data_IF_208861317839
#
_entry.id   IF_208861317839
#
_cell.length_a   1.000
_cell.length_b   1.000
_cell.length_c   1.000
_cell.angle_alpha   90.00
_cell.angle_beta   90.00
_cell.angle_gamma   90.00
#
_symmetry.space_group_name_H-M   'P 1'
#
loop_
_entity.id
_entity.type
_entity.pdbx_description
1 polymer ?
#
# COMPACT_ATOMS: atom_id res chain seq x y z
N UNK A 1 -2.77 -76.70 7.89
CA UNK A 1 -2.35 -75.72 8.61
C UNK A 1 -2.04 -74.28 7.53
N UNK A 2 -2.16 -74.72 6.31
CA UNK A 2 -1.91 -73.67 5.67
C UNK A 2 -2.84 -72.43 5.53
N UNK A 3 -4.03 -72.52 5.57
CA UNK A 3 -5.20 -71.54 5.63
C UNK A 3 -5.30 -71.16 7.04
N UNK A 4 -4.34 -71.46 8.11
CA UNK A 4 -4.76 -70.53 9.21
C UNK A 4 -3.23 -69.05 8.91
N UNK A 5 -1.97 -69.41 7.88
CA UNK A 5 -1.09 -68.56 7.90
C UNK A 5 -1.43 -67.93 6.71
N UNK A 6 -2.40 -68.12 5.96
CA UNK A 6 -2.93 -67.11 5.33
C UNK A 6 -3.98 -66.30 5.50
N UNK A 7 -5.14 -66.52 6.66
CA UNK A 7 -5.23 -65.56 7.39
C UNK A 7 -4.51 -64.66 8.04
N UNK A 8 -3.43 -64.81 8.77
CA UNK A 8 -2.69 -64.34 9.40
C UNK A 8 -1.82 -63.29 8.64
N UNK A 9 -1.95 -64.03 7.14
CA UNK A 9 -0.67 -63.07 6.59
C UNK A 9 -1.88 -61.72 5.94
N UNK A 10 -2.77 -62.21 5.51
CA UNK A 10 -4.32 -60.97 4.96
C UNK A 10 -4.61 -60.14 6.20
N UNK A 11 -4.74 -60.31 7.88
CA UNK A 11 -4.50 -59.75 8.89
C UNK A 11 -3.25 -58.49 8.56
N UNK A 12 -2.46 -59.64 8.43
CA UNK A 12 -0.89 -58.24 9.00
C UNK A 12 -0.99 -57.46 7.40
N UNK A 13 -1.40 -57.56 7.05
CA UNK A 13 -1.90 -56.55 5.49
C UNK A 13 -2.33 -55.42 5.79
N UNK A 14 -3.49 -55.81 6.22
CA UNK A 14 -4.39 -55.16 6.69
C UNK A 14 -4.26 -54.13 7.90
N UNK A 15 -3.53 -54.39 9.17
CA UNK A 15 -2.52 -53.70 9.93
C UNK A 15 -1.67 -52.65 9.42
N UNK A 16 -0.87 -52.90 7.89
CA UNK A 16 -0.03 -52.46 7.10
C UNK A 16 -0.87 -50.90 6.77
N UNK A 17 -1.96 -51.47 6.04
CA UNK A 17 -2.54 -50.22 5.07
C UNK A 17 -3.30 -49.65 6.11
N UNK A 18 -3.77 -49.94 7.47
CA UNK A 18 -3.94 -49.25 8.25
C UNK A 18 -3.16 -48.12 9.28
N UNK A 19 -2.12 -48.67 9.07
CA UNK A 19 -1.30 -47.58 10.01
C UNK A 19 -0.81 -46.47 8.37
N UNK A 20 -0.79 -46.71 7.33
CA UNK A 20 -0.49 -45.89 6.18
C UNK A 20 -1.76 -45.17 5.86
N UNK A 21 -2.48 -44.94 6.24
CA UNK A 21 -3.97 -44.40 6.07
C UNK A 21 -4.08 -44.16 7.45
N UNK A 22 -3.66 -44.02 8.46
CA UNK A 22 -3.89 -42.96 9.76
C UNK A 22 -2.53 -41.96 9.14
N UNK A 23 -1.32 -42.58 8.92
CA UNK A 23 -0.73 -41.12 9.08
C UNK A 23 -0.94 -40.24 8.08
N UNK A 24 -1.30 -41.18 6.63
CA UNK A 24 -1.89 -40.26 5.78
C UNK A 24 -2.89 -39.32 6.22
N UNK A 25 -3.53 -39.48 7.12
CA UNK A 25 -4.95 -38.81 7.41
C UNK A 25 -4.48 -37.33 8.42
N UNK A 26 -3.44 -37.77 9.32
CA UNK A 26 -3.02 -36.92 9.69
C UNK A 26 -1.73 -35.85 9.27
N UNK A 27 -1.25 -36.24 8.30
CA UNK A 27 -0.68 -34.92 6.98
C UNK A 27 -1.51 -34.40 6.13
N UNK A 28 -2.65 -35.32 6.20
CA UNK A 28 -3.79 -34.06 5.74
C UNK A 28 -4.52 -33.15 6.11
N UNK A 29 -4.66 -33.41 7.72
CA UNK A 29 -4.93 -32.60 8.48
C UNK A 29 -4.11 -31.26 9.07
N UNK A 30 -3.09 -31.39 8.93
CA UNK A 30 -1.91 -30.81 8.91
C UNK A 30 -1.11 -29.87 7.87
N UNK A 31 -1.72 -30.01 6.51
CA UNK A 31 -1.85 -29.20 5.52
C UNK A 31 -2.73 -28.91 5.28
N UNK A 32 -3.88 -29.04 5.76
CA UNK A 32 -4.96 -27.98 5.42
C UNK A 32 -4.96 -27.18 6.69
N UNK A 33 -4.20 -27.45 7.95
CA UNK A 33 -4.48 -26.47 8.90
C UNK A 33 -3.45 -24.96 7.97
N UNK A 34 -2.34 -25.63 7.45
CA UNK A 34 -0.83 -25.27 7.32
C UNK A 34 -1.58 -24.08 5.95
N UNK A 35 -2.29 -24.21 5.34
CA UNK A 35 -3.15 -24.36 4.18
C UNK A 35 -3.82 -22.63 4.51
N UNK A 36 -4.92 -23.36 5.34
CA UNK A 36 -5.79 -21.82 6.13
C UNK A 36 -4.79 -21.05 6.95
N UNK A 37 -3.54 -21.37 8.05
CA UNK A 37 -3.10 -20.21 7.94
C UNK A 37 -2.21 -19.62 7.01
N UNK A 38 -1.73 -19.61 5.74
CA UNK A 38 -1.21 -19.21 4.73
C UNK A 38 -2.23 -18.24 4.49
N UNK A 39 -3.28 -18.76 4.01
CA UNK A 39 -4.47 -17.82 3.32
C UNK A 39 -4.52 -16.63 4.18
N UNK A 40 -5.16 -16.78 5.96
CA UNK A 40 -5.65 -16.13 6.88
C UNK A 40 -4.40 -15.02 6.32
N UNK A 41 -3.00 -15.75 6.51
CA UNK A 41 -1.97 -14.52 6.89
C UNK A 41 -1.59 -13.47 5.17
N UNK A 42 -2.44 -13.74 3.88
CA UNK A 42 -1.88 -13.08 3.02
C UNK A 42 -3.04 -12.30 3.04
N UNK A 43 -4.55 -12.75 3.62
CA UNK A 43 -5.54 -11.85 3.83
C UNK A 43 -5.02 -10.65 4.58
N UNK A 44 -4.66 -10.58 6.03
CA UNK A 44 -4.22 -9.81 6.73
C UNK A 44 -3.13 -8.52 6.40
N UNK A 45 -2.02 -9.64 5.84
CA UNK A 45 -1.00 -8.75 4.68
C UNK A 45 -1.63 -7.40 3.97
N UNK A 46 -2.31 -8.38 2.99
CA UNK A 46 -3.41 -7.29 2.01
C UNK A 46 -4.24 -6.25 2.85
N UNK A 47 -4.77 -6.44 3.74
CA UNK A 47 -5.81 -5.51 5.16
C UNK A 47 -4.75 -5.02 5.26
N UNK A 48 -3.77 -5.28 5.94
CA UNK A 48 -2.68 -3.89 7.12
C UNK A 48 -2.52 -3.05 5.93
N UNK A 49 -1.61 -3.25 4.48
CA UNK A 49 -1.09 -2.99 3.16
C UNK A 49 -2.32 -1.48 2.62
N UNK A 50 -3.82 -1.92 2.92
CA UNK A 50 -4.79 -1.12 2.54
C UNK A 50 -4.85 -0.12 3.88
N UNK A 51 -5.08 -0.33 5.01
CA UNK A 51 -5.21 0.04 6.04
C UNK A 51 -4.42 0.90 6.37
N UNK A 52 -2.74 0.43 5.83
CA UNK A 52 -1.25 1.80 5.64
C UNK A 52 -1.53 2.73 4.94
N UNK A 53 -2.38 2.22 3.23
CA UNK A 53 -2.63 3.07 2.21
C UNK A 53 -3.35 4.58 2.68
N UNK A 54 -4.70 3.67 3.50
CA UNK A 54 -5.72 4.41 3.86
C UNK A 54 -4.97 5.76 5.11
N UNK A 55 -4.22 5.10 5.88
CA UNK A 55 -3.79 5.89 7.12
C UNK A 55 -2.94 7.31 6.05
N UNK A 56 -1.95 6.69 5.37
CA UNK A 56 -1.12 7.57 4.67
C UNK A 56 -1.58 8.95 3.95
N UNK A 57 -2.79 8.17 3.21
CA UNK A 57 -3.79 9.27 2.31
C UNK A 57 -4.77 10.00 3.48
N UNK A 58 -4.84 9.73 4.76
CA UNK A 58 -5.35 10.31 5.83
C UNK A 58 -4.21 11.50 6.61
N UNK A 59 -3.39 10.57 6.68
CA UNK A 59 -2.17 11.62 7.19
C UNK A 59 -1.39 12.48 6.27
N UNK A 60 -1.56 12.06 5.03
CA UNK A 60 -1.31 13.25 4.15
C UNK A 60 -1.05 14.73 4.50
N UNK A 61 0.12 15.57 4.46
CA UNK A 61 0.10 16.72 4.61
C UNK A 61 -1.01 17.35 4.14
N UNK A 62 -1.64 16.97 3.12
CA UNK A 62 -2.85 18.08 2.34
C UNK A 62 -3.87 17.42 3.28
N UNK A 63 -4.65 16.60 3.36
CA UNK A 63 -5.07 16.39 4.64
C UNK A 63 -5.67 17.07 5.85
N UNK A 64 -4.19 17.04 6.36
CA UNK A 64 -3.58 17.93 7.65
C UNK A 64 -4.05 19.67 7.07
N UNK A 65 -3.05 20.23 6.07
CA UNK A 65 -3.44 20.98 5.56
C UNK A 65 -5.00 21.28 5.67
N UNK A 66 -5.81 20.71 4.79
CA UNK A 66 -7.25 21.08 4.43
C UNK A 66 -8.14 21.18 5.58
N UNK A 67 -7.26 20.13 6.44
CA UNK A 67 -8.44 20.49 8.40
C UNK A 67 -8.00 21.18 9.11
N UNK A 68 -6.92 21.62 9.00
CA UNK A 68 -6.57 23.20 9.90
C UNK A 68 -6.98 24.11 8.78
N UNK A 69 -7.06 24.16 7.95
CA UNK A 69 -7.36 25.56 7.41
C UNK A 69 -9.00 25.37 7.51
N UNK A 70 -9.68 24.44 7.48
CA UNK A 70 -11.23 24.19 7.98
C UNK A 70 -11.63 25.02 9.14
N UNK A 71 -10.67 24.12 10.01
CA UNK A 71 -10.63 25.13 11.50
C UNK A 71 -10.41 26.38 11.86
N UNK A 72 -9.83 26.84 11.33
CA UNK A 72 -9.61 28.06 10.61
C UNK A 72 -10.06 29.35 9.86
N UNK A 73 -10.85 28.61 8.83
CA UNK A 73 -11.95 29.12 8.21
C UNK A 73 -10.92 29.81 6.84
N UNK A 74 -9.84 29.08 6.14
CA UNK A 74 -9.31 29.28 5.32
C UNK A 74 -9.54 28.70 3.79
N UNK A 75 -10.28 29.56 2.94
CA UNK A 75 -9.99 28.97 1.80
C UNK A 75 -9.39 28.19 1.07
N UNK A 76 -9.98 27.37 -0.33
CA UNK A 76 -9.40 26.45 -0.92
C UNK A 76 -7.55 26.60 -1.16
N UNK A 77 -6.80 25.62 -1.19
CA UNK A 77 -5.40 25.88 -1.80
C UNK A 77 -5.58 25.82 -3.33
N UNK A 78 -6.15 26.04 -3.81
CA UNK A 78 -6.06 25.97 -5.38
C UNK A 78 -6.17 27.26 -5.97
N UNK A 79 -7.07 27.94 -5.78
CA UNK A 79 -7.29 29.08 -5.90
C UNK A 79 -6.00 30.26 -5.77
N UNK A 80 -5.06 29.58 -4.60
CA UNK A 80 -3.93 30.55 -4.23
C UNK A 80 -2.52 29.92 -5.31
N UNK A 81 -2.74 28.76 -5.36
CA UNK A 81 -1.60 28.21 -6.74
C UNK A 81 -1.99 28.96 -7.83
N UNK A 82 -2.87 29.13 -8.50
CA UNK A 82 -2.88 29.76 -9.37
C UNK A 82 -2.77 31.69 -9.58
N UNK A 83 -3.17 31.76 -8.39
CA UNK A 83 -3.15 33.50 -7.71
C UNK A 83 -0.58 33.52 -8.16
N UNK A 84 -0.63 32.86 -7.60
CA UNK A 84 0.87 32.92 -7.67
C UNK A 84 1.68 33.08 -8.74
N UNK A 85 1.28 31.44 -9.82
CA UNK A 85 1.46 31.38 -10.97
C UNK A 85 1.55 32.71 -11.76
N UNK A 86 0.21 33.29 -11.64
CA UNK A 86 -0.84 34.59 -12.30
C UNK A 86 0.44 35.58 -12.07
N UNK A 87 0.46 35.85 -10.80
CA UNK A 87 1.93 36.87 -10.31
C UNK A 87 2.99 36.76 -10.79
N UNK A 88 3.69 35.36 -10.90
CA UNK A 88 5.09 35.11 -11.64
C UNK A 88 5.12 35.47 -13.45
N UNK A 89 4.05 34.64 -13.61
CA UNK A 89 3.48 35.35 -15.26
C UNK A 89 4.15 36.89 -15.58
N UNK A 90 3.18 37.21 -14.21
CA UNK A 90 3.10 39.07 -14.86
C UNK A 90 4.29 39.66 -14.62
N UNK A 91 5.39 39.11 -13.14
CA UNK A 91 6.54 39.63 -12.75
C UNK A 91 7.70 39.05 -14.17
N UNK A 92 7.13 38.33 -14.97
CA UNK A 92 8.63 38.11 -15.66
C UNK A 92 8.41 38.50 -17.10
N UNK A 93 7.05 39.52 -17.41
CA UNK A 93 6.81 40.23 -18.40
C UNK A 93 7.34 41.54 -18.10
N UNK A 94 7.60 42.08 -16.79
CA UNK A 94 8.31 43.25 -16.36
C UNK A 94 9.60 43.16 -16.09
N UNK A 95 10.07 44.09 -17.20
CA UNK A 95 11.56 44.08 -17.54
C UNK A 95 12.74 44.30 -15.98
N UNK A 96 13.15 43.15 -16.03
CA UNK A 96 13.91 43.67 -14.85
C UNK A 96 14.84 44.63 -14.09
N UNK A 97 14.74 44.88 -13.36
CA UNK A 97 14.89 46.31 -12.56
C UNK A 97 16.44 46.95 -12.87
N UNK A 98 17.50 46.39 -13.35
CA UNK A 98 18.57 46.82 -13.43
C UNK A 98 18.35 47.25 -14.77
N UNK A 99 17.52 46.71 -16.13
CA UNK A 99 17.55 47.49 -17.11
C UNK A 99 16.71 48.38 -17.49
N UNK A 100 16.44 48.72 -16.44
CA UNK A 100 15.28 49.95 -16.64
C UNK A 100 15.72 50.95 -15.94
N UNK A 101 16.84 51.05 -15.05
CA UNK A 101 17.70 51.96 -14.35
C UNK A 101 18.47 52.61 -15.70
N UNK A 102 19.37 51.51 -16.62
CA UNK A 102 19.50 52.07 -17.32
C UNK A 102 19.30 52.53 -18.31
N UNK A 103 18.51 51.62 -18.96
CA UNK A 103 17.06 52.67 -19.93
C UNK A 103 17.05 54.40 -19.70
N UNK A 104 16.62 54.44 -18.27
CA UNK A 104 16.40 56.22 -18.09
C UNK A 104 17.52 57.15 -17.49
N UNK A 105 18.66 56.24 -17.61
CA UNK A 105 20.10 57.01 -17.72
C UNK A 105 20.31 57.31 -19.11
N UNK A 106 19.80 56.42 -19.89
CA UNK A 106 20.32 56.44 -21.35
C UNK A 106 19.35 57.53 -22.11
N UNK A 107 18.64 57.79 -21.88
CA UNK A 107 17.48 58.79 -22.06
C UNK A 107 17.76 60.15 -21.50
N UNK A 108 18.63 60.33 -20.36
CA UNK A 108 18.53 61.45 -19.73
C UNK A 108 20.01 62.01 -20.43
N UNK A 109 20.83 61.87 -21.10
CA UNK A 109 22.05 62.02 -21.64
C UNK A 109 22.40 62.31 -23.12
N UNK A 110 20.75 61.89 -23.79
CA UNK A 110 20.87 61.94 -25.17
C UNK A 110 20.08 63.50 -25.39
#
# INVERSE_FOLDING_TARGET
MAMKWMAAVVVFLFCLVGIEIYRNMELVKSSYTVQKLQSTRKNLEKENGDLKQKLSSSLSLRSLESRARGDLGLGSPQEIRFMREDLLHRESKSIPFPFRIWKGIKEMFS
#
